data_IF_855099067842
#
_entry.id   IF_855099067842
#
_cell.length_a   1.000
_cell.length_b   1.000
_cell.length_c   1.000
_cell.angle_alpha   90.00
_cell.angle_beta   90.00
_cell.angle_gamma   90.00
#
_symmetry.space_group_name_H-M   'P 1'
#
loop_
_entity.id
_entity.type
_entity.pdbx_description
1 polymer ?
#
# COMPACT_ATOMS: atom_id res chain seq x y z
N UNK A 1 -26.39 -5.61 10.28
CA UNK A 1 -25.98 -5.84 8.95
C UNK A 1 -24.54 -6.06 8.64
N UNK A 2 -24.73 -7.21 7.82
CA UNK A 2 -23.16 -7.54 7.75
C UNK A 2 -22.76 -7.20 6.48
N UNK A 3 -21.74 -6.07 6.59
CA UNK A 3 -21.65 -5.51 5.20
C UNK A 3 -20.81 -6.51 4.45
N UNK A 4 -20.79 -7.69 3.57
CA UNK A 4 -20.22 -8.25 2.31
C UNK A 4 -19.68 -7.33 1.47
N UNK A 5 -18.52 -7.06 2.21
CA UNK A 5 -17.26 -6.21 0.38
C UNK A 5 -16.90 -7.31 -0.32
N UNK A 6 -16.92 -7.03 -1.61
CA UNK A 6 -16.49 -7.69 -2.66
C UNK A 6 -15.56 -7.19 -3.01
N UNK A 7 -14.06 -8.00 -2.84
CA UNK A 7 -13.06 -8.01 -3.31
C UNK A 7 -12.52 -8.84 -4.59
N UNK A 8 -11.61 -7.94 -5.61
CA UNK A 8 -11.51 -8.53 -7.14
C UNK A 8 -10.64 -9.24 -6.69
N UNK A 9 -10.25 -10.52 -7.52
CA UNK A 9 -9.47 -11.50 -7.31
C UNK A 9 -8.63 -11.33 -8.78
N UNK A 10 -7.76 -10.92 -8.83
CA UNK A 10 -6.72 -10.87 -9.98
C UNK A 10 -5.58 -11.83 -10.52
N UNK A 11 -5.62 -12.51 -11.63
CA UNK A 11 -4.44 -13.07 -11.97
C UNK A 11 -3.09 -12.32 -12.32
N UNK A 12 -2.10 -13.27 -11.86
CA UNK A 12 -0.46 -12.35 -11.83
C UNK A 12 -0.81 -12.12 -13.35
N UNK A 13 -1.02 -12.14 -14.81
CA UNK A 13 -1.45 -10.84 -15.85
C UNK A 13 -2.21 -9.74 -15.57
N UNK A 14 -3.78 -9.53 -14.57
CA UNK A 14 -4.16 -8.63 -14.45
C UNK A 14 -5.71 -8.71 -15.02
N UNK A 15 -5.66 -9.84 -15.33
CA UNK A 15 -6.70 -10.69 -15.58
C UNK A 15 -7.85 -10.76 -14.21
N UNK A 16 -9.10 -10.19 -14.36
CA UNK A 16 -9.84 -10.59 -13.58
C UNK A 16 -10.76 -11.89 -13.59
N UNK A 17 -10.46 -13.01 -11.99
CA UNK A 17 -10.58 -13.95 -11.89
C UNK A 17 -11.65 -14.39 -11.18
N UNK A 18 -12.32 -13.52 -10.80
CA UNK A 18 -13.92 -12.85 -10.18
C UNK A 18 -13.56 -12.25 -9.15
N UNK A 19 -14.97 -12.58 -8.01
CA UNK A 19 -15.07 -11.52 -6.20
C UNK A 19 -14.94 -12.26 -5.38
N UNK A 20 -14.45 -12.35 -4.31
CA UNK A 20 -14.98 -12.84 -3.01
C UNK A 20 -15.51 -12.59 -1.79
N UNK A 21 -16.02 -12.78 -1.44
CA UNK A 21 -17.23 -12.43 -0.27
C UNK A 21 -16.57 -11.76 1.16
N UNK A 22 -16.41 -10.76 1.72
CA UNK A 22 -15.22 -10.88 2.91
C UNK A 22 -16.63 -10.41 3.90
N UNK A 23 -16.78 -11.71 4.77
CA UNK A 23 -17.83 -11.57 6.30
C UNK A 23 -17.29 -10.66 7.38
N UNK A 24 -17.95 -10.17 7.61
CA UNK A 24 -17.51 -9.41 9.47
C UNK A 24 -16.16 -8.34 9.11
N UNK A 25 -16.59 -7.70 7.96
CA UNK A 25 -15.30 -6.40 7.38
C UNK A 25 -16.20 -5.64 7.97
N UNK A 26 -15.52 -4.30 8.48
CA UNK A 26 -15.79 -3.26 9.01
C UNK A 26 -15.06 -2.14 8.56
N UNK A 27 -14.64 -2.14 7.73
CA UNK A 27 -13.75 -1.27 6.68
C UNK A 27 -15.22 -0.33 6.31
N UNK A 28 -14.95 0.84 5.34
CA UNK A 28 -16.41 1.51 4.80
C UNK A 28 -16.08 1.98 3.32
N UNK A 29 -14.38 2.36 3.54
CA UNK A 29 -13.38 2.95 2.55
C UNK A 29 -12.29 1.97 2.41
N UNK A 30 -12.03 1.37 1.88
CA UNK A 30 -10.62 1.16 1.62
C UNK A 30 -9.88 1.51 1.10
N UNK A 31 -8.87 2.55 1.16
CA UNK A 31 -7.72 3.49 0.82
C UNK A 31 -6.89 2.24 0.00
N UNK A 32 -6.08 1.43 0.56
CA UNK A 32 -5.00 0.90 0.62
C UNK A 32 -4.99 -1.40 0.60
N UNK A 33 -4.73 -1.84 -0.40
CA UNK A 33 -4.42 -3.28 -0.30
C UNK A 33 -2.98 -3.12 0.12
N UNK A 34 -2.37 -4.71 0.44
CA UNK A 34 -1.61 -5.17 0.90
C UNK A 34 -1.50 -7.06 1.04
N UNK A 35 -0.23 -7.23 0.83
CA UNK A 35 -0.32 -8.81 0.73
C UNK A 35 1.69 -9.24 1.11
N UNK A 36 1.40 -9.87 2.35
CA UNK A 36 2.54 -10.37 2.32
C UNK A 36 2.16 -11.56 3.67
N UNK A 37 3.15 -11.77 4.70
CA UNK A 37 3.06 -12.72 5.91
C UNK A 37 2.34 -12.29 6.77
N UNK A 38 1.79 -13.23 7.73
CA UNK A 38 0.89 -12.75 8.68
C UNK A 38 0.81 -14.04 10.08
N UNK A 39 0.65 -13.38 11.12
CA UNK A 39 0.66 -14.09 12.50
C UNK A 39 0.33 -15.92 12.69
N UNK A 40 -0.75 -15.29 11.64
CA UNK A 40 -1.70 -16.89 11.67
C UNK A 40 -2.27 -17.40 10.55
N UNK A 41 -1.61 -16.91 9.07
CA UNK A 41 -1.24 -17.53 7.75
C UNK A 41 -0.30 -17.46 7.20
N UNK A 42 0.61 -18.10 6.31
CA UNK A 42 1.51 -17.99 5.67
C UNK A 42 1.43 -16.71 5.08
N UNK A 43 0.42 -16.44 4.36
CA UNK A 43 0.33 -15.35 3.40
C UNK A 43 -1.48 -14.29 3.95
N UNK A 44 -1.46 -12.90 3.96
CA UNK A 44 -2.53 -12.54 4.39
C UNK A 44 -2.69 -11.16 3.26
N UNK A 45 -4.08 -11.14 2.76
CA UNK A 45 -4.50 -9.78 1.94
C UNK A 45 -4.78 -8.86 3.36
N UNK A 46 -4.38 -7.58 3.22
CA UNK A 46 -4.37 -6.08 4.40
C UNK A 46 -5.25 -5.18 3.96
N UNK A 47 -6.18 -4.56 4.17
CA UNK A 47 -7.03 -3.74 3.82
C UNK A 47 -7.45 -2.84 4.81
N UNK A 48 -6.68 -1.52 4.56
CA UNK A 48 -6.63 -0.59 5.15
C UNK A 48 -7.56 0.40 4.80
N UNK A 49 -8.24 0.66 6.21
CA UNK A 49 -9.52 2.29 5.61
C UNK A 49 -8.91 3.27 6.67
N UNK A 50 -7.93 3.51 6.15
CA UNK A 50 -7.11 4.63 6.77
C UNK A 50 -6.69 5.94 5.74
N UNK A 51 -7.69 6.78 4.79
CA UNK A 51 -8.25 7.86 4.90
C UNK A 51 -9.35 8.55 5.70
N UNK A 52 -8.87 10.07 5.61
CA UNK A 52 -9.17 10.78 6.35
C UNK A 52 -9.37 12.15 5.68
N UNK A 53 -9.91 12.48 4.52
CA UNK A 53 -9.80 13.95 3.88
C UNK A 53 -10.48 14.48 4.92
N UNK A 54 -10.77 14.75 6.26
CA UNK A 54 -11.63 15.68 7.16
C UNK A 54 -10.79 15.32 8.44
N UNK A 55 -9.64 14.94 8.62
CA UNK A 55 -8.95 14.76 9.56
C UNK A 55 -9.58 14.57 11.23
N UNK A 56 -10.33 14.36 11.31
CA UNK A 56 -11.57 14.07 12.54
C UNK A 56 -11.45 12.64 12.90
N UNK A 57 -11.03 11.60 12.23
CA UNK A 57 -10.98 10.12 13.46
C UNK A 57 -9.96 10.17 13.93
N UNK A 58 -10.46 9.62 15.18
CA UNK A 58 -9.00 9.08 16.38
C UNK A 58 -8.13 8.18 15.87
N UNK A 59 -8.81 6.97 14.94
CA UNK A 59 -8.41 5.41 14.70
C UNK A 59 -8.92 5.46 13.27
N UNK A 60 -7.61 4.92 12.58
CA UNK A 60 -7.50 4.12 11.55
C UNK A 60 -7.68 2.67 11.51
N UNK A 61 -8.18 1.72 10.64
CA UNK A 61 -7.95 0.29 11.04
C UNK A 61 -7.42 -0.46 9.42
N UNK A 62 -7.29 -1.21 9.94
CA UNK A 62 -6.63 -2.46 9.02
C UNK A 62 -6.72 -3.52 9.17
N UNK A 63 -7.79 -4.48 8.19
CA UNK A 63 -8.21 -5.63 8.19
C UNK A 63 -8.10 -6.62 7.41
N UNK A 64 -7.13 -7.87 8.07
CA UNK A 64 -6.90 -9.01 7.76
C UNK A 64 -7.50 -10.11 7.43
N UNK A 65 -7.19 -10.54 6.25
CA UNK A 65 -8.06 -11.94 5.84
C UNK A 65 -6.78 -12.85 5.28
N UNK A 66 -6.40 -13.99 5.35
CA UNK A 66 -5.96 -15.02 5.06
C UNK A 66 -6.23 -15.14 3.44
N UNK A 67 -4.78 -15.30 3.24
CA UNK A 67 -5.14 -15.53 1.55
C UNK A 67 -6.02 -17.13 1.15
N UNK A 68 -7.05 -16.75 0.34
CA UNK A 68 -8.22 -17.21 0.32
C UNK A 68 -7.96 -18.53 -0.96
N UNK A 69 -7.71 -19.40 -0.84
CA UNK A 69 -7.87 -20.62 -1.89
C UNK A 69 -8.76 -20.09 -3.26
N UNK A 70 -8.19 -20.64 -4.70
CA UNK A 70 -8.96 -20.25 -6.05
C UNK A 70 -10.67 -20.29 -6.13
N UNK A 71 -10.81 -21.77 -4.78
CA UNK A 71 -12.44 -22.33 -5.11
C UNK A 71 -13.26 -21.26 -3.77
N UNK A 72 -12.65 -20.56 -3.06
CA UNK A 72 -12.98 -19.89 -2.01
C UNK A 72 -14.13 -18.52 -2.52
N UNK A 73 -15.64 -18.85 -2.04
CA UNK A 73 -16.30 -18.09 -2.22
C UNK A 73 -16.69 -16.55 -1.13
N UNK A 74 -16.28 -17.13 -0.02
CA UNK A 74 -16.32 -16.68 1.09
C UNK A 74 -15.17 -16.63 2.01
N UNK A 75 -14.57 -15.47 2.45
CA UNK A 75 -13.15 -15.61 3.73
C UNK A 75 -14.17 -14.03 4.82
N UNK A 76 -13.22 -14.37 5.96
CA UNK A 76 -13.74 -13.75 7.22
C UNK A 76 -12.34 -12.94 7.38
N UNK A 77 -12.97 -11.76 7.95
CA UNK A 77 -11.86 -11.02 9.04
C UNK A 77 -11.24 -11.93 10.00
N UNK A 78 -9.55 -12.03 9.93
CA UNK A 78 -8.79 -12.83 10.98
C UNK A 78 -8.45 -11.86 11.53
N UNK A 79 -8.20 -10.68 11.64
CA UNK A 79 -7.48 -9.88 12.51
C UNK A 79 -8.31 -8.56 12.15
N UNK A 80 -8.19 -7.42 13.40
CA UNK A 80 -8.68 -5.85 13.29
C UNK A 80 -7.05 -5.28 13.75
N UNK A 81 -6.72 -4.58 13.06
CA UNK A 81 -5.69 -3.69 14.00
C UNK A 81 -5.75 -1.94 13.61
N UNK A 82 -6.54 -1.21 14.87
CA UNK A 82 -7.09 0.00 15.09
C UNK A 82 -5.65 0.83 15.64
N UNK A 83 -5.12 1.67 14.87
CA UNK A 83 -3.59 2.84 14.53
C UNK A 83 -4.02 4.05 14.88
N UNK A 84 -3.62 4.53 15.97
CA UNK A 84 -3.51 5.74 15.66
C UNK A 84 -2.12 6.45 15.77
N UNK A 85 -2.26 7.45 14.98
CA UNK A 85 -1.51 8.62 14.70
C UNK A 85 -0.75 9.27 16.22
N UNK A 86 0.39 9.66 15.83
CA UNK A 86 1.17 10.78 16.63
C UNK A 86 0.68 12.36 16.77
N UNK A 87 -0.10 13.30 17.58
CA UNK A 87 -0.30 14.19 16.88
C UNK A 87 -1.26 14.75 16.02
N UNK A 88 -2.77 13.44 16.02
CA UNK A 88 -3.38 13.64 16.08
C UNK A 88 -4.12 12.32 14.54
N UNK A 89 -5.45 12.80 13.71
CA UNK A 89 -5.63 12.20 12.63
C UNK A 89 -4.96 13.19 11.57
N UNK A 90 -5.11 12.12 10.37
CA UNK A 90 -3.82 12.30 9.07
C UNK A 90 -4.54 11.22 8.03
N UNK A 91 -4.63 12.13 7.37
CA UNK A 91 -4.94 11.43 5.65
C UNK A 91 -4.05 10.70 5.23
N UNK A 92 -4.14 9.19 5.00
CA UNK A 92 -3.64 8.51 4.48
C UNK A 92 -3.72 7.70 3.20
N UNK A 93 -3.46 7.22 2.15
CA UNK A 93 -3.78 6.49 1.11
C UNK A 93 -2.87 4.78 0.21
N UNK A 94 -1.38 5.43 0.86
CA UNK A 94 -0.81 4.81 0.73
C UNK A 94 -0.52 3.58 1.58
N UNK A 95 -0.32 2.07 1.64
CA UNK A 95 0.20 1.44 2.65
C UNK A 95 1.18 0.40 2.22
N UNK A 96 2.01 0.08 2.85
CA UNK A 96 3.65 -1.17 2.31
C UNK A 96 3.36 -2.04 3.30
N UNK A 97 2.76 -3.32 3.05
CA UNK A 97 3.19 -4.74 3.76
C UNK A 97 4.99 -5.18 3.57
N UNK A 98 5.25 -5.77 4.22
CA UNK A 98 6.96 -6.04 4.45
C UNK A 98 6.44 -7.49 4.15
N UNK A 99 7.36 -8.04 3.08
CA UNK A 99 7.02 -9.39 2.71
C UNK A 99 7.56 -10.15 3.56
N UNK A 100 8.97 -10.26 4.45
CA UNK A 100 9.50 -10.63 5.07
C UNK A 100 9.08 -11.30 6.41
N UNK A 101 8.15 -10.29 7.02
CA UNK A 101 7.57 -10.29 8.51
C UNK A 101 6.27 -9.59 8.41
N UNK A 102 5.53 -9.17 7.57
CA UNK A 102 4.50 -8.43 7.53
C UNK A 102 4.56 -7.14 8.24
N UNK A 103 5.74 -6.51 8.45
CA UNK A 103 5.43 -5.54 9.05
C UNK A 103 5.23 -4.20 8.47
N UNK A 104 4.19 -3.51 8.47
CA UNK A 104 3.16 -2.50 8.12
C UNK A 104 3.99 -1.00 8.12
N UNK A 105 3.89 -0.25 7.14
CA UNK A 105 4.34 1.72 7.01
C UNK A 105 2.92 2.21 6.65
N UNK A 106 2.65 3.21 6.64
CA UNK A 106 1.11 3.95 6.09
C UNK A 106 2.14 5.33 5.73
N UNK A 107 2.04 5.80 4.12
CA UNK A 107 1.96 7.28 4.18
C UNK A 107 0.92 7.94 3.87
N UNK A 108 1.67 8.67 4.48
CA UNK A 108 0.25 10.54 4.39
C UNK A 108 0.23 10.92 2.70
N UNK A 109 -1.39 11.08 2.67
CA UNK A 109 -1.66 11.88 1.23
C UNK A 109 -1.55 13.37 2.08
N UNK A 110 -0.79 13.65 0.92
CA UNK A 110 -0.75 15.06 1.25
C UNK A 110 -2.19 16.11 0.48
N UNK A 111 -2.53 17.48 0.49
CA UNK A 111 -3.70 17.82 -0.30
C UNK A 111 -2.74 18.37 -1.30
N UNK A 112 -3.55 18.43 -2.44
CA UNK A 112 -2.99 19.35 -3.95
C UNK A 112 -2.26 20.38 -3.13
N UNK A 113 -2.96 21.57 -2.40
CA UNK A 113 -2.42 23.10 -2.25
C UNK A 113 -1.21 22.64 -1.19
N UNK A 114 -1.25 21.61 -0.81
CA UNK A 114 -0.03 21.62 0.66
C UNK A 114 1.03 20.42 -0.11
N UNK A 115 1.37 20.47 -1.19
CA UNK A 115 2.59 19.53 -1.66
C UNK A 115 4.12 20.00 -1.51
N UNK A 116 4.15 21.52 -0.89
CA UNK A 116 5.15 22.12 -0.79
C UNK A 116 5.62 21.26 0.67
N UNK A 117 4.82 20.80 1.73
CA UNK A 117 5.18 19.87 2.56
C UNK A 117 5.18 18.63 2.08
N UNK A 118 6.29 17.80 2.68
CA UNK A 118 6.91 16.55 2.76
C UNK A 118 6.03 15.40 3.53
N UNK A 119 5.31 14.42 2.89
CA UNK A 119 4.12 13.62 3.44
C UNK A 119 5.28 12.17 4.11
N UNK A 120 4.17 12.65 5.71
CA UNK A 120 4.94 11.56 6.80
C UNK A 120 4.88 10.35 6.70
N UNK A 121 5.99 9.50 6.97
CA UNK A 121 5.52 7.84 7.05
C UNK A 121 5.74 7.20 8.26
N UNK A 122 5.03 6.55 8.58
CA UNK A 122 4.85 5.79 10.12
C UNK A 122 4.49 4.65 9.98
N UNK A 123 5.52 4.12 10.67
CA UNK A 123 5.72 2.87 11.12
C UNK A 123 4.50 2.00 12.21
N UNK A 124 4.11 1.10 12.18
CA UNK A 124 3.40 0.07 12.68
C UNK A 124 3.90 -1.10 13.20
N UNK A 125 5.11 -1.46 12.46
CA UNK A 125 6.01 -2.93 12.23
C UNK A 125 4.93 -3.85 11.99
N UNK A 126 5.65 -5.23 12.62
CA UNK A 126 5.05 -6.38 12.25
C UNK A 126 3.87 -6.74 13.49
N UNK A 127 2.75 -7.40 12.94
CA UNK A 127 1.58 -7.78 14.16
C UNK A 127 1.59 -9.45 14.44
N UNK A 128 3.08 -9.91 14.97
CA UNK A 128 2.94 -10.80 15.63
C UNK A 128 2.34 -11.37 16.73
N UNK A 129 1.23 -10.87 17.57
CA UNK A 129 0.05 -11.41 18.15
C UNK A 129 -0.82 -12.06 17.89
N UNK A 130 -1.47 -13.05 18.58
CA UNK A 130 -2.73 -13.42 17.96
C UNK A 130 -3.83 -13.13 18.45
N UNK A 131 -3.87 -11.87 18.79
CA UNK A 131 -5.20 -11.60 19.53
C UNK A 131 -6.05 -10.82 17.81
N UNK A 132 -7.35 -11.46 18.20
CA UNK A 132 -8.34 -10.91 16.94
C UNK A 132 -8.25 -9.40 16.75
N UNK A 133 -8.07 -8.42 17.44
CA UNK A 133 -7.91 -7.58 18.10
C UNK A 133 -6.59 -6.86 18.27
N UNK A 134 -6.32 -5.70 17.47
CA UNK A 134 -4.87 -4.98 18.44
C UNK A 134 -4.95 -3.53 17.95
N UNK A 135 -4.09 -2.68 19.11
CA UNK A 135 -4.43 -1.11 19.27
C UNK A 135 -3.28 -0.93 19.17
N UNK A 136 -2.08 0.19 18.05
CA UNK A 136 -0.94 0.67 18.24
C UNK A 136 -0.85 2.26 17.54
N UNK A 137 0.03 2.34 18.56
CA UNK A 137 0.30 3.89 17.90
C UNK A 137 1.18 3.67 17.24
N UNK A 138 0.92 4.45 15.78
CA UNK A 138 2.18 4.77 14.82
C UNK A 138 3.31 5.25 15.08
N UNK A 139 4.45 4.87 14.59
CA UNK A 139 5.22 6.13 14.93
C UNK A 139 5.75 6.67 14.06
N UNK A 140 6.12 7.93 13.40
CA UNK A 140 6.35 8.63 12.44
C UNK A 140 7.92 8.42 12.15
N UNK A 141 8.57 7.62 11.00
CA UNK A 141 9.56 7.25 11.02
C UNK A 141 10.58 8.33 9.63
N UNK A 142 10.06 8.79 8.95
CA UNK A 142 10.23 9.22 7.91
C UNK A 142 9.59 9.95 7.30
N UNK A 143 10.24 10.79 6.11
CA UNK A 143 9.27 12.10 5.10
C UNK A 143 9.57 11.42 3.88
N UNK A 144 8.76 11.84 3.05
CA UNK A 144 9.05 11.54 1.64
C UNK A 144 8.91 12.49 0.86
N UNK A 145 10.22 13.11 0.13
CA UNK A 145 10.84 14.32 -0.57
C UNK A 145 9.05 15.18 -1.39
N UNK A 146 9.17 16.13 -1.76
CA UNK A 146 8.60 16.79 -2.22
C UNK A 146 8.44 16.86 -3.45
N UNK A 147 9.89 16.75 -3.85
CA UNK A 147 10.24 16.72 -5.39
C UNK A 147 10.73 15.40 -5.75
N UNK A 148 10.89 14.80 -7.13
CA UNK A 148 11.42 13.40 -7.47
C UNK A 148 12.93 14.22 -7.83
N UNK A 149 13.54 13.17 -8.37
CA UNK A 149 15.07 13.42 -8.61
C UNK A 149 15.60 14.57 -9.90
N UNK A 150 14.28 14.25 -10.85
CA UNK A 150 14.52 15.32 -12.03
C UNK A 150 14.12 17.06 -11.56
N UNK A 151 13.72 17.20 -10.57
CA UNK A 151 13.02 18.01 -9.31
C UNK A 151 11.51 18.34 -9.76
N UNK A 152 10.67 17.78 -10.19
CA UNK A 152 9.44 18.13 -10.19
C UNK A 152 8.32 17.83 -9.14
N UNK A 153 7.59 18.68 -8.80
CA UNK A 153 6.76 18.52 -7.41
C UNK A 153 5.92 16.79 -7.59
N UNK A 154 5.90 16.10 -6.33
CA UNK A 154 5.40 14.82 -6.34
C UNK A 154 4.26 14.73 -5.39
N UNK A 155 3.58 13.62 -5.46
CA UNK A 155 2.21 13.72 -5.21
C UNK A 155 1.01 14.21 -5.60
N UNK A 156 -0.10 14.55 -4.77
CA UNK A 156 -0.28 13.06 -3.78
C UNK A 156 -0.27 12.11 -4.36
N UNK A 157 0.12 10.76 -3.12
CA UNK A 157 0.46 9.52 -3.09
C UNK A 157 -1.29 8.69 -2.83
N UNK A 158 -1.43 7.94 -3.81
CA UNK A 158 -2.64 7.23 -3.95
C UNK A 158 -2.56 5.62 -3.71
N UNK A 159 -1.03 4.98 -3.29
CA UNK A 159 -1.23 3.65 -3.34
C UNK A 159 0.60 3.38 -3.53
N UNK A 160 1.17 2.20 -2.62
CA UNK A 160 2.30 1.75 -2.60
C UNK A 160 2.54 0.06 -2.89
N UNK A 161 3.72 -0.04 -2.75
CA UNK A 161 3.98 -1.57 -3.39
C UNK A 161 5.40 -1.90 -2.59
N UNK A 162 5.74 -2.84 -1.53
CA UNK A 162 7.15 -3.44 -1.94
C UNK A 162 7.89 -3.91 -3.16
N UNK A 163 8.87 -4.09 -3.15
CA UNK A 163 9.48 -4.96 -3.89
C UNK A 163 9.74 -6.52 -3.75
N UNK A 164 9.64 -7.48 -4.05
CA UNK A 164 9.92 -8.62 -4.05
C UNK A 164 10.64 -9.06 -2.54
N UNK A 165 11.87 -8.19 -2.37
CA UNK A 165 12.42 -8.43 -1.56
C UNK A 165 12.44 -7.66 0.02
N UNK A 166 11.57 -6.85 -0.37
CA UNK A 166 11.42 -5.80 0.41
C UNK A 166 12.18 -4.84 0.97
N UNK A 167 13.10 -4.80 0.21
CA UNK A 167 14.07 -3.06 0.02
C UNK A 167 13.74 -2.14 -0.49
N UNK A 168 13.06 -2.28 -1.94
CA UNK A 168 12.95 -1.25 -2.51
C UNK A 168 11.01 -1.17 -2.80
N UNK A 169 10.88 -0.01 -2.66
CA UNK A 169 9.38 -0.08 -3.14
C UNK A 169 8.80 1.35 -4.17
N UNK A 170 7.95 0.81 -4.60
CA UNK A 170 7.04 1.99 -5.53
C UNK A 170 5.62 2.36 -4.70
N UNK A 171 5.90 3.76 -5.51
CA UNK A 171 4.75 4.50 -4.86
C UNK A 171 4.14 5.42 -5.82
N UNK A 172 2.99 5.18 -5.95
CA UNK A 172 1.82 6.19 -7.11
C UNK A 172 1.94 7.32 -6.34
N UNK A 173 1.40 8.30 -7.16
CA UNK A 173 0.71 9.27 -7.28
C UNK A 173 -0.63 9.36 -8.23
N UNK A 174 -1.17 10.40 -8.70
CA UNK A 174 -2.17 10.00 -9.88
C UNK A 174 -1.77 9.88 -10.94
N UNK A 175 -0.66 10.42 -11.59
CA UNK A 175 -0.14 10.26 -12.70
C UNK A 175 1.07 9.42 -12.76
N UNK A 176 1.96 9.55 -11.89
CA UNK A 176 3.14 9.05 -12.17
C UNK A 176 3.84 7.72 -10.86
N UNK A 177 4.73 7.00 -11.05
CA UNK A 177 5.30 6.21 -10.32
C UNK A 177 6.79 6.75 -10.24
N UNK A 178 7.39 6.13 -8.77
CA UNK A 178 8.21 6.19 -8.14
C UNK A 178 9.24 5.27 -7.39
N UNK A 179 10.09 4.79 -8.45
CA UNK A 179 11.07 3.90 -7.30
C UNK A 179 11.87 4.21 -6.23
N UNK A 180 11.64 4.08 -4.91
CA UNK A 180 12.63 4.28 -4.11
C UNK A 180 13.09 3.10 -3.05
N UNK A 181 13.98 3.38 -1.83
CA UNK A 181 14.45 2.89 -1.11
C UNK A 181 15.05 3.35 0.60
N UNK A 182 14.95 2.52 1.38
CA UNK A 182 15.18 3.30 2.55
C UNK A 182 13.96 3.81 3.43
N UNK A 183 12.99 3.03 3.05
CA UNK A 183 11.77 3.64 4.33
C UNK A 183 11.81 3.71 6.27
N UNK A 184 12.85 3.09 6.53
CA UNK A 184 13.01 2.89 8.22
C UNK A 184 14.32 3.68 8.26
N UNK A 185 14.37 5.21 8.23
CA UNK A 185 15.57 5.33 8.72
C UNK A 185 15.02 6.48 9.89
N UNK A 186 15.06 7.28 11.21
CA UNK A 186 14.52 7.89 11.67
C UNK A 186 14.66 9.59 11.10
N UNK A 187 13.95 10.00 11.08
CA UNK A 187 14.10 11.48 10.23
C UNK A 187 14.88 11.69 8.95
N UNK A 188 14.90 10.60 8.38
CA UNK A 188 15.46 10.60 7.10
C UNK A 188 14.37 10.84 5.70
N UNK A 189 14.35 12.11 4.80
CA UNK A 189 13.75 12.53 3.68
C UNK A 189 14.08 11.30 2.70
N UNK A 190 13.03 10.54 2.11
CA UNK A 190 13.18 9.64 1.00
C UNK A 190 13.16 10.52 0.08
N UNK A 191 14.30 9.75 -0.91
CA UNK A 191 14.36 10.34 -2.79
C UNK A 191 13.63 9.38 -3.18
N UNK A 192 12.73 10.60 -4.21
CA UNK A 192 11.97 9.54 -5.66
C UNK A 192 13.13 9.36 -6.25
N UNK A 193 12.77 8.61 -7.08
CA UNK A 193 13.33 8.36 -8.74
C UNK A 193 12.13 7.99 -9.55
N UNK A 194 11.56 8.71 -10.57
CA UNK A 194 10.36 8.26 -11.30
C UNK A 194 10.94 7.30 -12.15
N UNK A 195 9.83 6.54 -12.84
CA UNK A 195 9.97 5.53 -13.31
C UNK A 195 8.93 5.67 -14.58
N UNK A 196 8.88 5.27 -15.88
CA UNK A 196 8.19 5.45 -17.04
C UNK A 196 6.81 4.41 -16.00
N UNK A 197 5.50 5.32 -16.30
CA UNK A 197 4.05 4.77 -16.66
C UNK A 197 3.37 4.73 -17.73
N UNK A 198 2.73 3.99 -17.95
CA UNK A 198 2.04 4.64 -19.01
C UNK A 198 0.78 5.23 -18.38
N UNK A 199 -0.19 6.29 -19.84
CA UNK A 199 -0.62 7.51 -19.61
C UNK A 199 -2.20 6.79 -18.95
N UNK A 200 -2.54 7.50 -17.81
CA UNK A 200 -3.80 6.75 -17.25
C UNK A 200 -4.82 7.67 -16.66
N UNK A 201 -5.94 8.11 -16.73
CA UNK A 201 -6.90 8.89 -16.22
C UNK A 201 -6.50 9.57 -14.99
N UNK A 202 -6.41 8.58 -14.26
CA UNK A 202 -5.89 9.05 -12.33
C UNK A 202 -6.00 7.55 -12.29
N UNK A 203 -4.36 7.43 -11.58
CA UNK A 203 -4.17 6.50 -11.30
C UNK A 203 -4.28 6.49 -9.36
N UNK A 204 -4.96 4.71 -9.04
CA UNK A 204 -5.13 4.85 -7.73
C UNK A 204 -4.19 4.14 -7.31
N UNK A 205 -4.50 2.22 -7.99
CA UNK A 205 -3.57 1.38 -7.05
C UNK A 205 -2.60 1.01 -7.82
N UNK A 206 -1.44 0.36 -6.95
CA UNK A 206 -0.04 -0.37 -7.52
C UNK A 206 0.40 -1.69 -6.81
N UNK A 207 0.54 -2.49 -7.44
CA UNK A 207 0.48 -3.88 -6.71
C UNK A 207 2.00 -4.28 -7.68
N UNK A 208 3.13 -5.14 -6.84
CA UNK A 208 3.42 -6.32 -7.30
C UNK A 208 3.58 -7.67 -8.26
N UNK A 209 3.34 -8.24 -9.04
CA UNK A 209 2.95 -9.24 -9.13
C UNK A 209 4.06 -10.70 -8.59
N UNK A 210 3.16 -11.29 -9.00
CA UNK A 210 3.98 -12.57 -8.02
C UNK A 210 5.71 -12.78 -7.99
N UNK A 211 5.92 -12.90 -9.45
CA UNK A 211 7.14 -13.71 -9.45
C UNK A 211 8.10 -11.86 -9.32
N UNK A 212 7.74 -11.06 -9.25
CA UNK A 212 8.60 -9.44 -8.88
C UNK A 212 8.60 -9.09 -10.47
N UNK A 213 8.51 -9.28 -11.27
CA UNK A 213 8.73 -8.67 -13.05
C UNK A 213 8.02 -7.44 -13.17
N UNK A 214 6.72 -7.63 -13.16
CA UNK A 214 5.61 -6.57 -13.09
C UNK A 214 5.16 -6.18 -12.17
N UNK A 215 5.19 -4.57 -12.76
CA UNK A 215 3.87 -3.79 -11.72
C UNK A 215 2.22 -3.26 -12.33
N UNK A 216 1.81 -3.94 -11.63
CA UNK A 216 0.22 -4.03 -12.10
C UNK A 216 -0.95 -2.63 -11.31
N UNK A 217 -1.33 -1.94 -12.25
CA UNK A 217 -1.79 -0.39 -12.24
C UNK A 217 -3.33 -0.54 -12.45
N UNK A 218 -3.93 0.31 -11.73
CA UNK A 218 -5.44 0.32 -11.62
C UNK A 218 -5.43 2.08 -11.61
N UNK A 219 -6.73 2.79 -12.33
CA UNK A 219 -7.70 3.71 -12.64
C UNK A 219 -8.73 4.05 -11.71
N UNK A 220 -9.16 5.32 -11.52
CA UNK A 220 -10.53 5.21 -10.77
C UNK A 220 -11.54 4.30 -11.65
N UNK A 221 -12.87 4.10 -11.22
CA UNK A 221 -14.07 3.41 -11.70
C UNK A 221 -13.68 2.04 -12.13
N UNK A 222 -15.07 1.54 -12.06
CA UNK A 222 -15.33 0.23 -11.75
C UNK A 222 -15.05 -0.24 -13.68
N UNK A 223 -14.37 -1.32 -13.06
CA UNK A 223 -13.81 -2.59 -14.74
C UNK A 223 -12.88 -1.28 -14.95
N UNK A 224 -12.20 -0.68 -14.78
CA UNK A 224 -11.10 -0.10 -14.50
C UNK A 224 -10.22 -0.72 -16.11
N UNK A 225 -9.62 -0.62 -16.70
CA UNK A 225 -8.49 -1.32 -17.03
C UNK A 225 -6.95 -1.47 -16.49
N UNK A 226 -6.81 -3.05 -15.98
CA UNK A 226 -5.34 -2.72 -15.74
C UNK A 226 -3.92 -2.43 -16.47
N UNK A 227 -3.20 -1.69 -16.20
CA UNK A 227 -1.96 -1.81 -16.87
C UNK A 227 -0.84 -2.14 -16.12
N UNK A 228 0.13 -2.41 -17.04
CA UNK A 228 1.44 -3.32 -16.87
C UNK A 228 2.62 -2.59 -17.09
N UNK A 229 3.93 -2.25 -16.00
CA UNK A 229 5.18 -2.19 -16.06
C UNK A 229 5.93 -3.67 -16.40
N UNK A 230 6.56 -3.78 -16.84
CA UNK A 230 7.53 -4.91 -16.72
C UNK A 230 8.93 -4.15 -15.95
N UNK A 231 8.97 -4.78 -14.86
CA UNK A 231 10.38 -4.46 -14.13
C UNK A 231 11.01 -4.81 -15.02
N UNK A 232 12.51 -4.33 -15.50
CA UNK A 232 13.49 -4.74 -15.99
C UNK A 232 14.56 -5.41 -14.77
N UNK A 233 14.87 -6.41 -14.67
CA UNK A 233 15.81 -6.49 -13.62
C UNK A 233 17.24 -6.40 -14.38
N UNK A 234 17.66 -5.14 -14.54
CA UNK A 234 19.27 -4.99 -14.82
C UNK A 234 19.36 -4.67 -13.58
N UNK A 235 19.88 -5.69 -12.81
CA UNK A 235 20.94 -5.78 -12.09
C UNK A 235 22.52 -5.08 -12.75
N UNK A 236 22.66 -3.80 -12.56
CA UNK A 236 23.91 -3.40 -12.88
C UNK A 236 25.12 -4.37 -12.01
N UNK A 237 25.17 -4.98 -12.21
CA UNK A 237 26.66 -5.29 -12.18
C UNK A 237 28.01 -4.17 -12.70
N UNK A 238 28.51 -2.95 -11.71
CA UNK A 238 29.43 -2.29 -12.46
C UNK A 238 30.40 -3.70 -11.98
N UNK A 239 31.08 -3.73 -13.21
CA UNK A 239 32.10 -4.57 -13.38
C UNK A 239 33.00 -4.02 -13.17
N UNK A 240 33.93 -3.75 -11.91
CA UNK A 240 35.15 -3.22 -11.12
C UNK A 240 36.16 -3.42 -12.38
N UNK A 241 36.66 -2.38 -13.22
CA UNK A 241 37.85 -2.19 -13.32
C UNK A 241 38.59 -1.54 -12.29
#
# INVERSE_FOLDING_TARGET
>A
MQNDELDEALSADGRDLGQISINNMTNRDPEALGYGNCAFAPKCIYIADIGDNRQHRREVRIELIPEPSLNTRRVSVAKTIFVTYPGGAINSEAMLVRPSDGAIIIIEKRDNDDLASPARVFWIGPQTGRSRQTRVVARQVATIATKDSEGRQAGPFTDAAYSKSGTDFYLRDYRRIYHATGLVGRGEEVALAPIPSPAMMIGEAIALNADGSRLLLSSEGRHAPIATIILNNSATRQDSH
#
